data_IF_472312522035
#
_entry.id   IF_472312522035
#
_cell.length_a   1.000
_cell.length_b   1.000
_cell.length_c   1.000
_cell.angle_alpha   90.00
_cell.angle_beta   90.00
_cell.angle_gamma   90.00
#
_symmetry.space_group_name_H-M   'P 1'
#
loop_
_entity.id
_entity.type
_entity.pdbx_description
1 polymer ?
#
# COMPACT_ATOMS: atom_id res chain seq x y z
N UNK A 1 -32.65 -0.84 4.04
CA UNK A 1 -33.10 -1.45 4.69
C UNK A 1 -32.44 -2.54 5.78
N UNK A 2 -31.86 -2.97 5.57
CA UNK A 2 -30.93 -4.05 6.77
C UNK A 2 -30.39 -2.95 7.40
N UNK A 3 -30.17 -1.71 7.55
CA UNK A 3 -29.72 -0.83 8.52
C UNK A 3 -30.87 -0.41 9.07
N UNK A 4 -32.44 -0.23 8.63
CA UNK A 4 -33.28 0.36 9.24
C UNK A 4 -33.70 -0.89 9.85
N UNK A 5 -34.23 -2.11 9.50
CA UNK A 5 -34.03 -3.34 10.30
C UNK A 5 -33.46 -3.55 11.38
N UNK A 6 -31.72 -3.52 11.17
CA UNK A 6 -31.08 -3.80 12.44
C UNK A 6 -31.15 -2.47 13.61
N UNK A 7 -31.34 -1.17 13.17
CA UNK A 7 -31.46 -0.45 13.85
C UNK A 7 -33.16 -0.29 14.78
N UNK A 8 -33.82 -0.91 13.90
CA UNK A 8 -35.43 -1.43 14.87
C UNK A 8 -35.42 -2.16 15.69
N UNK A 9 -34.09 -3.06 16.08
CA UNK A 9 -33.97 -3.75 17.08
C UNK A 9 -33.23 -3.51 17.96
N UNK A 10 -32.81 -2.07 18.33
CA UNK A 10 -32.49 -1.47 18.98
C UNK A 10 -33.17 -0.44 19.81
N UNK A 11 -33.43 -0.37 20.98
CA UNK A 11 -34.55 0.95 21.02
C UNK A 11 -32.68 1.71 21.38
N UNK A 12 -31.93 1.95 21.58
CA UNK A 12 -31.31 3.67 21.18
C UNK A 12 -31.38 3.94 20.02
N UNK A 13 -31.42 3.04 18.81
CA UNK A 13 -31.13 3.46 17.89
C UNK A 13 -31.88 3.45 16.63
N UNK A 14 -33.17 2.86 17.06
CA UNK A 14 -34.55 2.74 16.76
C UNK A 14 -35.02 4.46 16.49
N UNK A 15 -34.34 5.32 17.05
CA UNK A 15 -35.35 6.77 17.15
C UNK A 15 -34.08 7.47 15.87
N UNK A 16 -33.13 6.62 15.39
CA UNK A 16 -32.18 7.57 14.91
C UNK A 16 -32.52 6.51 13.50
N UNK A 17 -33.26 6.07 12.89
CA UNK A 17 -33.58 5.09 11.89
C UNK A 17 -33.31 5.81 10.57
N UNK A 18 -34.24 7.52 10.69
CA UNK A 18 -34.24 7.86 9.43
C UNK A 18 -32.64 8.62 9.38
N UNK A 19 -32.10 8.96 10.11
CA UNK A 19 -30.64 9.91 10.30
C UNK A 19 -30.18 8.62 8.92
N UNK A 20 -30.04 7.78 8.82
CA UNK A 20 -29.59 6.49 8.19
C UNK A 20 -29.57 7.26 6.46
N UNK A 21 -28.37 7.64 5.76
CA UNK A 21 -28.12 8.23 4.78
C UNK A 21 -28.69 9.80 5.15
N UNK A 22 -29.15 10.32 5.54
CA UNK A 22 -29.43 11.68 5.78
C UNK A 22 -27.90 12.78 5.09
N UNK A 23 -28.87 13.68 4.15
CA UNK A 23 -28.08 14.71 3.26
C UNK A 23 -26.66 13.98 2.12
N UNK A 24 -26.34 12.40 2.88
CA UNK A 24 -25.59 11.80 1.94
C UNK A 24 -25.81 11.60 0.41
N UNK A 25 -24.97 11.51 -0.64
CA UNK A 25 -25.42 10.86 -1.52
C UNK A 25 -24.28 9.79 -1.37
N UNK A 26 -24.13 8.49 -2.22
CA UNK A 26 -23.85 7.12 -2.40
C UNK A 26 -22.34 7.55 -2.05
N UNK A 27 -21.71 7.97 -2.90
CA UNK A 27 -20.61 8.42 -3.15
C UNK A 27 -19.73 9.10 -1.52
N UNK A 28 -20.32 9.57 -0.63
CA UNK A 28 -20.35 10.01 0.61
C UNK A 28 -19.66 8.88 1.54
N UNK A 29 -20.63 7.18 1.08
CA UNK A 29 -20.22 6.41 2.00
C UNK A 29 -18.94 5.50 0.48
N UNK A 30 -19.27 5.41 -0.21
CA UNK A 30 -18.42 4.52 -0.72
C UNK A 30 -17.02 4.68 -1.01
N UNK A 31 -16.76 6.67 -1.16
CA UNK A 31 -14.92 6.41 -1.08
C UNK A 31 -14.75 6.73 0.27
N UNK A 32 -15.44 7.00 1.77
CA UNK A 32 -14.78 6.68 3.10
C UNK A 32 -14.74 5.20 2.91
N UNK A 33 -15.68 4.20 2.66
CA UNK A 33 -15.23 2.69 3.32
C UNK A 33 -13.88 2.09 1.69
N UNK A 34 -13.74 2.84 1.02
CA UNK A 34 -13.08 2.29 0.11
C UNK A 34 -11.48 2.88 0.88
N UNK A 35 -11.34 4.15 0.92
CA UNK A 35 -10.72 5.11 1.62
C UNK A 35 -9.77 3.77 2.94
N UNK A 36 -10.70 3.54 4.08
CA UNK A 36 -10.55 2.47 4.93
C UNK A 36 -9.63 1.44 4.79
N UNK A 37 -10.42 0.56 3.80
CA UNK A 37 -10.06 -0.37 3.15
C UNK A 37 -8.56 -0.59 2.70
N UNK A 38 -8.14 0.35 1.86
CA UNK A 38 -7.15 0.81 1.22
C UNK A 38 -6.52 1.31 2.26
N UNK A 39 -6.41 1.92 3.30
CA UNK A 39 -5.37 2.30 4.35
C UNK A 39 -5.56 1.29 5.30
N UNK A 40 -6.28 -0.17 5.97
CA UNK A 40 -5.90 -1.02 6.35
C UNK A 40 -5.07 -1.83 5.91
N UNK A 41 -5.70 -2.05 3.88
CA UNK A 41 -4.84 -3.17 3.64
C UNK A 41 -3.13 -2.40 3.13
N UNK A 42 -2.82 -0.88 3.37
CA UNK A 42 -1.68 0.03 3.26
C UNK A 42 -0.94 -0.56 4.64
N UNK A 43 -1.51 -0.41 5.67
CA UNK A 43 -0.87 -0.10 7.22
C UNK A 43 -0.71 -1.52 7.92
N UNK A 44 -1.76 -2.22 7.58
CA UNK A 44 -1.57 -3.61 8.43
C UNK A 44 -1.15 -5.03 7.41
N UNK A 45 -1.02 -4.86 6.09
CA UNK A 45 -0.67 -5.65 5.22
C UNK A 45 0.66 -5.23 4.46
N UNK A 46 0.72 -4.15 3.47
CA UNK A 46 1.66 -3.64 2.75
C UNK A 46 2.93 -3.21 3.17
N UNK A 47 2.78 -2.08 4.31
CA UNK A 47 4.12 -1.66 4.82
C UNK A 47 5.02 -2.85 5.97
N UNK A 48 3.99 -3.66 6.48
CA UNK A 48 4.93 -4.61 7.22
C UNK A 48 5.42 -5.88 6.15
N UNK A 49 4.70 -6.28 5.19
CA UNK A 49 5.62 -6.82 4.38
C UNK A 49 6.82 -6.22 3.81
N UNK A 50 6.51 -5.22 3.24
CA UNK A 50 7.94 -4.44 2.85
C UNK A 50 8.47 -4.36 3.65
N UNK A 51 8.62 -4.14 4.82
CA UNK A 51 9.88 -4.18 6.28
C UNK A 51 10.35 -4.93 6.36
N UNK A 52 9.95 -6.24 6.07
CA UNK A 52 10.27 -7.77 6.47
C UNK A 52 10.92 -8.16 5.59
N UNK A 53 10.92 -7.60 4.34
CA UNK A 53 11.83 -7.64 3.01
C UNK A 53 13.11 -7.31 3.01
N UNK A 54 12.61 -5.92 3.05
CA UNK A 54 13.76 -4.87 3.36
C UNK A 54 14.75 -5.18 4.52
N UNK A 55 14.37 -5.94 5.58
CA UNK A 55 14.94 -6.08 6.99
C UNK A 55 15.85 -7.59 6.55
N UNK A 56 15.52 -8.38 5.58
CA UNK A 56 16.16 -9.61 5.32
C UNK A 56 17.16 -9.03 4.48
N UNK A 57 16.65 -8.45 3.02
CA UNK A 57 18.01 -8.07 1.76
C UNK A 57 18.79 -7.26 2.93
N UNK A 58 18.27 -6.35 4.21
CA UNK A 58 19.69 -5.75 4.64
C UNK A 58 20.35 -6.67 6.11
N UNK A 59 20.21 -7.65 6.34
CA UNK A 59 20.49 -8.86 7.12
C UNK A 59 21.22 -9.35 6.22
N UNK A 60 21.05 -9.85 5.05
CA UNK A 60 22.12 -10.21 3.97
C UNK A 60 23.57 -9.96 3.53
N UNK A 61 23.12 -8.24 3.87
CA UNK A 61 23.88 -6.80 3.13
C UNK A 61 24.85 -6.99 3.91
N UNK A 62 24.28 -7.02 5.25
CA UNK A 62 25.63 -6.93 6.53
C UNK A 62 26.20 -8.09 6.45
N UNK A 63 26.00 -8.89 6.75
CA UNK A 63 26.54 -10.45 7.29
C UNK A 63 27.87 -10.75 5.52
N UNK A 64 27.65 -10.20 4.44
CA UNK A 64 28.08 -10.36 3.44
C UNK A 64 29.01 -8.67 3.15
N UNK A 65 28.95 -7.99 4.23
CA UNK A 65 29.52 -6.30 4.14
C UNK A 65 31.18 -6.49 3.69
N UNK A 66 32.22 -7.84 4.13
CA UNK A 66 33.59 -7.89 3.68
C UNK A 66 33.61 -8.97 2.44
N UNK A 67 32.78 -9.55 1.77
CA UNK A 67 32.83 -10.33 0.82
C UNK A 67 33.20 -9.94 -0.66
N UNK A 68 34.08 -9.84 -0.85
CA UNK A 68 34.63 -9.43 -2.29
C UNK A 68 33.48 -10.10 -3.24
N UNK A 69 33.67 -9.16 -4.38
CA UNK A 69 32.95 -9.40 -5.51
C UNK A 69 33.90 -8.61 -6.54
N UNK A 70 32.94 -9.23 -7.89
CA UNK A 70 34.01 -8.65 -8.88
C UNK A 70 32.03 -7.68 -9.54
N UNK A 71 32.27 -6.62 -10.08
CA UNK A 71 30.84 -5.70 -10.13
C UNK A 71 30.78 -6.19 -12.01
N UNK A 72 29.93 -6.05 -12.50
CA UNK A 72 29.76 -6.40 -14.02
C UNK A 72 29.15 -5.16 -14.50
N UNK A 73 29.84 -4.75 -15.94
CA UNK A 73 29.02 -4.27 -16.95
C UNK A 73 29.21 -4.31 -18.15
N UNK A 74 27.72 -4.56 -19.45
CA UNK A 74 28.08 -5.14 -20.12
C UNK A 74 28.20 -6.48 -20.82
N UNK A 75 27.68 -7.60 -19.28
CA UNK A 75 28.20 -8.86 -19.22
C UNK A 75 29.65 -9.21 -18.93
N UNK A 76 30.62 -8.01 -19.37
CA UNK A 76 32.19 -7.38 -18.60
C UNK A 76 32.63 -7.83 -17.21
N UNK A 77 33.74 -8.34 -16.40
CA UNK A 77 33.83 -8.06 -15.46
C UNK A 77 34.18 -6.47 -15.33
N UNK A 78 34.28 -5.99 -14.14
CA UNK A 78 34.76 -4.94 -13.59
C UNK A 78 35.37 -4.30 -12.73
N UNK A 79 35.78 -3.30 -11.85
CA UNK A 79 36.14 -2.91 -10.41
C UNK A 79 35.52 -3.82 -9.51
N UNK A 80 36.39 -4.58 -8.57
CA UNK A 80 35.52 -4.95 -6.96
C UNK A 80 34.95 -4.31 -6.28
N UNK A 81 33.97 -4.92 -5.98
CA UNK A 81 33.16 -3.79 -4.97
C UNK A 81 33.04 -5.43 -4.05
N UNK A 82 31.48 -5.29 -3.21
CA UNK A 82 31.28 -6.52 -2.25
C UNK A 82 30.11 -6.88 -2.20
N UNK A 83 29.86 -7.87 -1.82
CA UNK A 83 28.50 -8.55 -2.13
C UNK A 83 27.40 -7.66 -1.11
N UNK A 84 27.92 -7.50 -0.03
CA UNK A 84 27.12 -6.86 1.02
C UNK A 84 26.78 -5.55 0.57
N UNK A 85 27.77 -4.42 -0.47
CA UNK A 85 27.68 -3.14 -0.93
C UNK A 85 26.14 -3.50 -1.82
N UNK A 86 26.33 -4.62 -2.50
CA UNK A 86 25.27 -4.62 -4.29
C UNK A 86 24.25 -4.89 -3.06
N UNK A 87 23.69 -5.84 -2.38
CA UNK A 87 22.38 -5.88 -1.85
C UNK A 87 22.06 -4.68 -0.84
N UNK A 88 23.13 -3.94 0.09
CA UNK A 88 22.99 -2.79 0.41
C UNK A 88 21.75 -1.52 -0.12
N UNK A 89 22.46 -1.84 -1.78
CA UNK A 89 21.70 -0.46 -2.63
C UNK A 89 20.39 -1.10 -2.70
N UNK A 90 20.05 -2.09 -2.95
CA UNK A 90 18.64 -2.78 -3.12
C UNK A 90 17.42 -2.11 -1.99
N UNK A 91 18.03 -2.94 -1.04
CA UNK A 91 17.61 -2.17 0.81
C UNK A 91 17.11 -0.92 1.02
N UNK A 92 18.14 0.17 0.37
CA UNK A 92 18.28 1.32 0.47
C UNK A 92 17.07 1.95 -0.33
N UNK A 93 17.25 1.59 -1.74
CA UNK A 93 16.06 1.70 -2.61
C UNK A 93 14.59 1.29 -2.29
N UNK A 94 14.52 0.55 -1.80
CA UNK A 94 13.22 -0.22 -1.20
C UNK A 94 12.76 0.51 -0.29
N UNK A 95 13.75 1.27 1.03
CA UNK A 95 13.27 1.57 2.00
C UNK A 95 12.93 3.15 1.76
N UNK A 96 13.54 3.57 0.84
CA UNK A 96 12.96 4.76 0.14
C UNK A 96 11.28 4.75 -0.44
N UNK A 97 11.12 3.41 -0.89
CA UNK A 97 9.96 3.77 -1.66
C UNK A 97 8.21 3.15 -0.35
N UNK A 98 9.18 3.00 0.08
CA UNK A 98 7.73 1.93 1.70
C UNK A 98 7.86 3.46 2.21
N UNK A 99 9.08 4.49 2.74
CA UNK A 99 8.69 5.40 2.93
C UNK A 99 8.19 6.58 2.08
N UNK A 100 7.98 6.56 1.19
CA UNK A 100 6.90 7.29 0.09
C UNK A 100 5.77 6.60 0.28
N UNK A 101 5.56 5.10 0.40
CA UNK A 101 4.18 4.57 0.19
C UNK A 101 3.66 5.33 1.89
N UNK A 102 4.45 5.09 2.33
CA UNK A 102 3.61 5.32 4.31
C UNK A 102 3.33 6.95 4.28
N UNK A 103 3.96 7.97 3.54
CA UNK A 103 3.32 9.19 3.07
C UNK A 103 2.20 9.37 2.65
N UNK A 104 2.13 8.49 2.25
CA UNK A 104 0.40 9.02 0.73
C UNK A 104 -0.92 9.03 2.25
N UNK A 105 -1.47 10.22 1.54
CA UNK A 105 -2.74 10.66 2.45
C UNK A 105 -3.79 9.88 2.13
N UNK A 106 -4.46 8.80 2.20
CA UNK A 106 -5.56 8.57 1.88
C UNK A 106 -6.43 9.32 2.42
N UNK A 107 -7.54 10.24 1.16
CA UNK A 107 -8.44 11.09 1.02
C UNK A 107 -9.75 10.80 1.27
N UNK A 108 -10.67 11.16 2.14
CA UNK A 108 -11.79 10.98 1.88
C UNK A 108 -13.16 12.53 1.93
N UNK A 109 -14.51 12.29 1.83
CA UNK A 109 -15.30 13.33 1.50
C UNK A 109 -16.08 13.35 2.10
N UNK A 110 -16.67 14.30 2.71
CA UNK A 110 -18.83 14.40 3.39
C UNK A 110 -18.86 15.24 3.23
N UNK A 111 -19.37 15.70 1.64
CA UNK A 111 -19.81 17.11 1.72
C UNK A 111 -21.32 17.24 0.50
N UNK A 112 -22.15 15.75 -0.14
CA UNK A 112 -23.12 15.82 -0.12
C UNK A 112 -22.87 15.44 -2.06
N UNK A 113 -24.15 15.23 -2.74
CA UNK A 113 -24.29 15.55 -4.19
C UNK A 113 -23.18 16.23 -4.78
N UNK A 114 -22.69 17.44 -4.46
CA UNK A 114 -22.21 18.25 -5.50
C UNK A 114 -21.36 18.85 -4.62
N UNK A 115 -20.76 17.97 -3.73
CA UNK A 115 -19.75 18.75 -2.57
C UNK A 115 -19.84 20.16 -2.12
N UNK A 116 -21.28 20.75 -2.18
CA UNK A 116 -21.68 21.79 -1.53
C UNK A 116 -22.22 22.02 0.03
N UNK A 117 -22.19 20.78 0.22
CA UNK A 117 -23.53 20.61 1.21
C UNK A 117 -24.98 20.92 1.36
N UNK A 118 -25.38 20.62 0.06
CA UNK A 118 -26.58 21.26 -0.05
C UNK A 118 -27.80 20.99 0.39
N UNK A 119 -27.79 20.07 0.53
CA UNK A 119 -28.82 19.10 1.38
C UNK A 119 -28.86 19.48 2.92
N UNK A 120 -27.76 19.02 3.57
CA UNK A 120 -27.36 19.46 4.87
C UNK A 120 -27.46 20.86 5.15
N UNK A 121 -27.04 22.36 4.66
CA UNK A 121 -27.80 23.54 4.67
C UNK A 121 -29.09 23.82 4.58
N UNK A 122 -29.81 23.34 3.68
CA UNK A 122 -31.19 23.05 3.76
C UNK A 122 -32.27 22.79 4.73
N UNK A 123 -31.59 21.66 5.53
CA UNK A 123 -32.00 21.20 6.84
C UNK A 123 -31.85 21.80 7.93
N UNK A 124 -30.45 22.08 8.20
CA UNK A 124 -29.82 22.61 9.58
C UNK A 124 -28.85 24.10 9.07
N UNK A 125 -29.58 24.85 8.88
CA UNK A 125 -28.58 25.82 7.89
C UNK A 125 -27.60 26.50 8.99
N UNK A 126 -27.91 26.66 10.23
CA UNK A 126 -27.13 26.89 11.65
C UNK A 126 -25.65 26.18 11.63
N UNK A 127 -25.99 24.90 11.22
CA UNK A 127 -24.14 23.99 11.42
C UNK A 127 -23.39 24.31 10.61
N UNK A 128 -22.31 24.49 11.14
CA UNK A 128 -21.04 24.36 10.39
C UNK A 128 -20.61 22.95 10.00
N UNK A 129 -21.39 23.07 8.60
CA UNK A 129 -20.91 20.98 7.92
C UNK A 129 -19.54 21.07 7.38
N UNK A 130 -18.99 21.98 7.43
CA UNK A 130 -17.21 22.01 6.94
C UNK A 130 -16.62 21.62 7.96
N UNK A 131 -17.05 21.66 9.22
CA UNK A 131 -16.04 22.02 10.18
C UNK A 131 -16.77 20.23 10.74
N UNK A 132 -17.85 20.15 11.12
CA UNK A 132 -18.66 18.79 11.14
C UNK A 132 -18.07 17.46 10.40
N UNK A 133 -17.77 17.89 8.59
CA UNK A 133 -17.37 17.07 7.56
C UNK A 133 -15.95 16.66 7.77
N UNK A 134 -14.95 17.60 8.24
CA UNK A 134 -13.60 17.31 8.68
C UNK A 134 -13.71 16.77 9.81
N UNK A 135 -14.31 16.76 10.53
CA UNK A 135 -14.00 15.59 11.95
C UNK A 135 -14.51 14.51 11.65
N UNK A 136 -15.48 14.15 11.11
CA UNK A 136 -15.86 12.76 10.79
C UNK A 136 -14.75 12.07 9.98
N UNK A 137 -14.70 12.46 8.86
CA UNK A 137 -13.60 11.93 8.05
C UNK A 137 -11.62 11.61 9.07
N UNK A 138 -11.63 13.03 9.68
CA UNK A 138 -10.42 12.70 10.51
C UNK A 138 -10.80 11.81 11.90
N UNK A 139 -11.87 11.67 12.48
CA UNK A 139 -12.39 10.39 12.91
C UNK A 139 -12.04 8.91 12.56
N UNK A 140 -12.49 8.68 10.79
CA UNK A 140 -12.10 7.82 10.39
C UNK A 140 -10.90 7.46 10.18
N UNK A 141 -9.91 8.05 10.56
CA UNK A 141 -7.93 8.25 10.35
C UNK A 141 -7.74 8.42 8.80
N UNK A 142 -8.37 9.28 7.66
CA UNK A 142 -8.80 9.15 6.97
C UNK A 142 -8.08 11.33 6.70
N UNK A 143 -7.88 11.34 5.51
CA UNK A 143 -7.69 12.93 5.47
C UNK A 143 -8.75 13.59 4.76
N UNK A 144 -9.57 14.39 5.76
CA UNK A 144 -10.46 15.14 4.56
C UNK A 144 -10.18 15.81 3.01
N UNK A 145 -11.07 15.79 2.30
CA UNK A 145 -10.18 16.65 0.95
C UNK A 145 -11.87 17.30 0.81
N UNK A 146 -12.28 18.49 1.34
CA UNK A 146 -13.10 19.32 0.94
C UNK A 146 -13.33 20.07 -0.02
N UNK A 147 -12.29 19.86 -1.19
CA UNK A 147 -12.71 20.80 -2.97
C UNK A 147 -13.07 19.23 -3.18
N UNK A 148 -14.47 19.03 -3.25
CA UNK A 148 -14.82 18.13 -4.55
C UNK A 148 -15.87 18.08 -5.31
N UNK A 149 -16.55 17.34 -6.31
CA UNK A 149 -18.09 17.40 -7.12
C UNK A 149 -18.64 16.55 -5.85
N UNK A 150 -19.45 15.72 -6.75
CA UNK A 150 -19.94 14.34 -6.37
C UNK A 150 -18.89 13.08 -5.63
N UNK A 151 -18.37 12.93 -6.23
CA UNK A 151 -16.80 12.16 -6.50
C UNK A 151 -15.88 12.61 -5.50
N UNK A 152 -14.92 11.79 -4.76
CA UNK A 152 -14.09 12.27 -4.25
C UNK A 152 -12.93 11.77 -5.43
N UNK A 153 -12.34 12.36 -6.26
CA UNK A 153 -11.09 12.56 -7.36
C UNK A 153 -10.47 11.12 -7.72
N UNK A 154 -9.63 10.56 -6.11
CA UNK A 154 -8.79 9.49 -6.27
C UNK A 154 -7.55 9.04 -6.80
N UNK A 155 -6.91 10.50 -6.71
CA UNK A 155 -5.87 10.79 -7.15
C UNK A 155 -4.64 10.38 -6.15
N UNK A 156 -5.18 10.40 -5.20
CA UNK A 156 -4.07 10.08 -3.91
C UNK A 156 -4.00 8.23 -4.27
N UNK A 157 -5.43 7.61 -4.93
CA UNK A 157 -5.34 6.18 -5.48
C UNK A 157 -3.60 5.56 -6.73
N UNK A 158 -3.57 6.90 -7.31
CA UNK A 158 -2.68 6.61 -8.54
C UNK A 158 -1.18 6.98 -7.41
N UNK A 159 -1.31 7.77 -6.68
CA UNK A 159 -0.11 8.37 -5.71
C UNK A 159 0.29 7.06 -5.24
N UNK A 160 -0.74 6.37 -4.36
CA UNK A 160 -0.15 4.80 -3.86
C UNK A 160 0.20 3.89 -4.57
N UNK A 161 -0.18 3.62 -5.89
CA UNK A 161 0.29 2.57 -7.21
C UNK A 161 1.16 2.66 -7.20
N UNK A 162 1.94 4.12 -7.82
CA UNK A 162 2.98 4.98 -8.41
C UNK A 162 3.57 4.34 -7.09
N UNK A 163 3.74 4.16 -5.81
CA UNK A 163 4.68 3.82 -5.02
C UNK A 163 5.16 2.34 -5.02
N UNK A 164 3.79 1.81 -5.34
CA UNK A 164 3.61 0.21 -4.92
C UNK A 164 4.46 -0.20 -6.50
N UNK A 165 4.30 0.72 -7.46
CA UNK A 165 4.64 0.29 -8.84
C UNK A 165 6.15 -0.01 -9.09
N UNK A 166 6.88 1.39 -8.72
CA UNK A 166 8.06 1.82 -8.41
C UNK A 166 9.13 0.65 -6.72
N UNK A 167 8.31 -0.02 -6.46
CA UNK A 167 9.02 -0.67 -5.21
C UNK A 167 9.02 -2.31 -6.13
N UNK A 168 7.90 -2.51 -6.98
CA UNK A 168 8.18 -3.67 -7.56
C UNK A 168 9.37 -3.76 -8.80
N UNK A 169 9.15 -2.70 -9.35
CA UNK A 169 10.45 -2.40 -9.98
C UNK A 169 11.97 -2.88 -10.11
N UNK A 170 12.40 -2.38 -7.98
CA UNK A 170 13.05 -2.79 -7.83
C UNK A 170 13.38 -3.85 -7.54
N UNK A 171 12.35 -4.66 -7.13
CA UNK A 171 12.32 -5.86 -6.90
C UNK A 171 12.51 -6.97 -8.18
N UNK A 172 11.99 -6.10 -9.24
CA UNK A 172 11.75 -7.10 -10.54
C UNK A 172 13.74 -7.11 -10.97
N UNK A 173 14.10 -6.08 -10.84
CA UNK A 173 15.26 -5.80 -11.09
C UNK A 173 16.34 -6.86 -10.27
N UNK A 174 16.29 -6.78 -8.59
CA UNK A 174 16.63 -7.45 -7.79
C UNK A 174 16.53 -9.12 -8.15
N UNK A 175 15.43 -9.57 -8.47
CA UNK A 175 15.39 -11.00 -9.16
C UNK A 175 15.90 -11.40 -10.31
N UNK A 176 16.26 -10.20 -10.98
CA UNK A 176 17.00 -10.60 -12.15
C UNK A 176 18.71 -10.70 -12.06
N UNK A 177 19.12 -9.64 -11.09
CA UNK A 177 20.54 -10.00 -10.57
C UNK A 177 20.63 -11.04 -9.42
N UNK A 178 19.68 -11.54 -8.51
CA UNK A 178 19.98 -12.53 -8.14
C UNK A 178 19.69 -13.84 -8.99
N UNK A 179 19.01 -13.95 -10.03
CA UNK A 179 19.00 -15.62 -11.15
C UNK A 179 20.84 -14.75 -11.91
N UNK A 180 21.21 -13.62 -12.49
CA UNK A 180 22.39 -13.65 -12.93
C UNK A 180 23.55 -14.48 -11.83
N UNK A 181 23.24 -13.62 -10.78
CA UNK A 181 24.72 -14.46 -9.54
C UNK A 181 24.60 -15.45 -9.57
N UNK A 182 23.21 -16.44 -9.70
CA UNK A 182 23.23 -17.89 -9.99
C UNK A 182 23.81 -18.56 -10.91
N UNK A 183 23.82 -17.93 -11.88
CA UNK A 183 24.27 -17.85 -13.37
C UNK A 183 25.72 -18.21 -13.66
N UNK A 184 26.12 -17.10 -12.62
CA UNK A 184 27.61 -16.98 -12.59
C UNK A 184 28.25 -17.59 -11.26
N UNK A 185 27.46 -19.06 -10.75
CA UNK A 185 28.28 -19.13 -9.38
C UNK A 185 28.34 -18.60 -7.95
N UNK A 186 28.13 -16.99 -7.77
CA UNK A 186 27.81 -16.55 -6.59
C UNK A 186 26.88 -17.19 -5.72
N UNK A 187 25.30 -18.12 -6.28
CA UNK A 187 24.61 -17.83 -5.31
C UNK A 187 24.37 -19.66 -5.74
N UNK A 188 24.25 -20.74 -4.92
CA UNK A 188 23.79 -22.03 -5.13
C UNK A 188 22.37 -21.93 -4.90
N UNK A 189 21.24 -22.61 -5.75
CA UNK A 189 20.40 -23.08 -5.10
C UNK A 189 19.86 -24.34 -3.88
N UNK A 190 19.54 -24.12 -2.83
CA UNK A 190 19.71 -25.18 -1.98
C UNK A 190 18.45 -26.08 -2.20
N UNK A 191 18.97 -27.55 -2.63
CA UNK A 191 18.05 -28.71 -3.22
C UNK A 191 17.51 -28.68 -1.68
N UNK A 192 15.97 -28.96 -1.76
CA UNK A 192 14.59 -29.69 -0.76
C UNK A 192 14.47 -31.05 -0.97
N UNK A 193 15.11 -31.89 -0.24
CA UNK A 193 14.93 -33.01 -0.29
C UNK A 193 13.51 -33.32 -0.56
N UNK A 194 12.91 -34.49 -1.54
CA UNK A 194 11.88 -35.07 -2.06
C UNK A 194 11.25 -34.14 -2.77
N UNK A 195 11.26 -33.03 -3.34
CA UNK A 195 11.27 -31.84 -4.49
C UNK A 195 11.80 -32.35 -6.09
N UNK A 196 11.10 -31.98 -6.97
CA UNK A 196 11.44 -32.48 -8.10
C UNK A 196 11.38 -31.59 -8.60
N UNK A 197 12.42 -30.82 -9.40
CA UNK A 197 12.72 -29.72 -10.31
C UNK A 197 12.29 -29.74 -11.32
N UNK A 198 12.42 -30.74 -12.12
CA UNK A 198 11.62 -30.51 -13.42
C UNK A 198 11.53 -32.47 -13.56
N UNK A 199 10.37 -32.83 -14.45
CA UNK A 199 10.56 -34.20 -15.08
C UNK A 199 10.88 -34.48 -16.27
N UNK A 200 11.69 -33.83 -16.96
CA UNK A 200 12.70 -34.17 -17.92
C UNK A 200 14.01 -33.93 -17.75
N UNK A 201 14.25 -32.94 -16.54
CA UNK A 201 15.81 -32.67 -16.53
C UNK A 201 15.76 -32.88 -14.89
N UNK A 202 16.02 -34.35 -14.15
CA UNK A 202 15.92 -34.42 -13.02
C UNK A 202 16.96 -33.95 -11.93
N UNK A 203 18.23 -33.62 -12.70
CA UNK A 203 18.93 -33.42 -11.87
C UNK A 203 19.41 -31.47 -11.81
N UNK A 204 18.22 -30.86 -12.21
CA UNK A 204 18.21 -29.48 -12.65
C UNK A 204 16.93 -29.05 -10.85
N UNK A 205 17.86 -28.19 -10.26
CA UNK A 205 17.47 -27.84 -8.54
C UNK A 205 16.43 -26.57 -9.37
N UNK A 206 15.36 -26.55 -9.01
CA UNK A 206 14.22 -25.13 -9.05
C UNK A 206 14.96 -24.24 -8.08
#
# INVERSE_FOLDING_TARGET
>A
YYLKQRFSERETLAPLSEWIHFACTSEDINNTAYGLMVKAATDEVLLPQMDALIAEINALAVANAGRPMLSRTHGQTASPTTLGKELKNVAVRLQRQRGQLADVQILGKFNGAVGNFNAHLSAYPKVDWINVSGEFIDSLGLTNNPWTTQIEPHDYLAELFHCVMRFNQILLDFDRDIWAYISNDYFKQRKVEGETGSSTMPHKIN
#
